data_IF_351845684944
#
_entry.id   IF_351845684944
#
_cell.length_a   1.000
_cell.length_b   1.000
_cell.length_c   1.000
_cell.angle_alpha   90.00
_cell.angle_beta   90.00
_cell.angle_gamma   90.00
#
_symmetry.space_group_name_H-M   'P 1'
#
loop_
_entity.id
_entity.type
_entity.pdbx_description
1 polymer ?
#
# COMPACT_ATOMS: atom_id res chain seq x y z
N UNK A 1 -12.98 -0.62 -23.65
CA UNK A 1 -13.14 0.04 -22.30
C UNK A 1 -11.96 -0.56 -21.77
N UNK A 2 -11.36 0.53 -20.98
CA UNK A 2 -10.03 0.37 -20.30
C UNK A 2 -10.36 0.06 -18.57
N UNK A 3 -10.11 -1.13 -17.84
CA UNK A 3 -10.58 -0.67 -16.38
C UNK A 3 -9.71 0.31 -15.55
N UNK A 4 -9.48 1.47 -16.07
CA UNK A 4 -8.78 2.49 -15.00
C UNK A 4 -8.80 2.15 -13.44
N UNK A 5 -7.80 1.28 -13.25
CA UNK A 5 -7.48 0.75 -11.52
C UNK A 5 -6.64 1.68 -11.28
N UNK A 6 -7.24 2.87 -11.10
CA UNK A 6 -7.19 3.90 -10.02
C UNK A 6 -6.61 3.39 -8.65
N UNK A 7 -5.07 2.91 -8.57
CA UNK A 7 -4.19 2.75 -7.09
C UNK A 7 -4.65 4.37 -6.55
N UNK A 8 -6.20 4.35 -5.88
CA UNK A 8 -6.14 5.18 -4.60
C UNK A 8 -5.37 5.41 -3.50
N UNK A 9 -4.72 5.44 -3.05
CA UNK A 9 -4.18 5.96 -2.71
C UNK A 9 -4.58 7.39 -1.39
N UNK A 10 -5.66 6.77 -0.99
CA UNK A 10 -6.72 7.97 -0.66
C UNK A 10 -6.50 8.16 1.35
N UNK A 11 -5.58 9.29 1.31
CA UNK A 11 -5.55 9.64 2.86
C UNK A 11 -6.36 10.34 3.13
N UNK A 12 -6.99 9.09 3.95
CA UNK A 12 -8.75 9.06 4.50
C UNK A 12 -8.52 10.33 5.81
N UNK A 13 -9.19 11.66 5.58
CA UNK A 13 -9.46 11.87 6.91
C UNK A 13 -11.17 12.03 6.79
N UNK A 14 -11.65 12.23 8.25
CA UNK A 14 -12.58 11.97 8.51
C UNK A 14 -13.45 11.12 9.84
N UNK A 15 -13.27 10.68 10.65
CA UNK A 15 -14.34 11.58 11.87
C UNK A 15 -15.09 10.70 12.28
N UNK A 16 -15.62 10.11 13.51
CA UNK A 16 -16.60 10.48 14.45
C UNK A 16 -15.85 9.70 15.75
N UNK A 17 -16.01 10.22 17.20
CA UNK A 17 -16.55 9.87 18.23
C UNK A 17 -15.78 8.73 19.05
N UNK A 18 -14.44 9.81 20.23
CA UNK A 18 -14.79 9.08 21.17
C UNK A 18 -13.31 7.94 21.58
N UNK A 19 -12.27 8.20 21.36
CA UNK A 19 -10.90 7.50 21.70
C UNK A 19 -9.53 8.53 21.76
N UNK A 20 -8.46 8.55 22.27
CA UNK A 20 -7.70 9.47 22.34
C UNK A 20 -6.76 9.48 21.18
N UNK A 21 -7.33 9.10 20.09
CA UNK A 21 -6.03 9.37 19.08
C UNK A 21 -5.10 10.66 18.91
N UNK A 22 -4.07 10.55 19.38
CA UNK A 22 -3.25 11.43 18.93
C UNK A 22 -3.25 11.83 17.58
N UNK A 23 -3.50 12.64 17.05
CA UNK A 23 -3.91 13.46 15.53
C UNK A 23 -2.10 12.76 14.81
N UNK A 24 -1.97 11.54 14.39
CA UNK A 24 -0.89 11.34 13.81
C UNK A 24 -1.11 12.33 12.36
N UNK A 25 -0.18 13.27 12.94
CA UNK A 25 0.37 14.64 11.43
C UNK A 25 0.70 13.79 10.25
N UNK A 26 0.42 14.29 9.44
CA UNK A 26 0.08 13.41 8.37
C UNK A 26 1.40 13.29 8.19
N UNK A 27 2.52 12.18 7.68
CA UNK A 27 3.79 11.41 7.29
C UNK A 27 4.32 12.23 6.52
N UNK A 28 5.40 13.11 6.81
CA UNK A 28 5.94 14.00 5.98
C UNK A 28 6.82 12.74 4.62
N UNK A 29 6.74 12.72 3.06
CA UNK A 29 7.60 12.41 2.36
C UNK A 29 8.85 11.50 2.82
N UNK A 30 9.57 12.50 3.85
CA UNK A 30 10.77 11.81 3.98
C UNK A 30 10.70 10.98 5.17
N UNK A 31 9.71 11.36 5.91
CA UNK A 31 9.11 10.04 6.80
C UNK A 31 8.97 7.93 5.78
N UNK A 32 8.29 8.63 5.03
CA UNK A 32 7.43 7.59 4.23
C UNK A 32 8.46 7.11 3.21
N UNK A 33 9.31 8.15 2.71
CA UNK A 33 10.85 7.20 2.41
C UNK A 33 11.68 6.38 3.52
N UNK A 34 11.66 6.53 4.35
CA UNK A 34 12.74 6.10 5.21
C UNK A 34 11.86 4.62 5.72
N UNK A 35 10.69 4.81 5.84
CA UNK A 35 9.73 3.65 6.40
C UNK A 35 9.77 2.92 5.19
N UNK A 36 10.35 3.40 3.77
CA UNK A 36 10.35 2.00 2.51
C UNK A 36 11.52 1.96 2.23
N UNK A 37 12.68 2.87 2.77
CA UNK A 37 14.31 2.10 2.41
C UNK A 37 14.34 1.62 4.04
N UNK A 38 14.09 0.79 3.87
CA UNK A 38 14.35 -0.62 4.97
C UNK A 38 16.26 -0.94 5.37
N UNK A 39 16.54 -0.95 4.48
CA UNK A 39 17.95 -1.39 4.40
C UNK A 39 18.84 0.02 4.87
N UNK A 40 18.38 1.09 4.71
CA UNK A 40 18.92 2.69 4.96
C UNK A 40 20.17 2.61 3.47
N UNK A 41 19.89 1.83 2.84
CA UNK A 41 20.83 2.36 2.08
C UNK A 41 20.70 3.56 1.20
N UNK A 42 19.79 4.41 1.35
CA UNK A 42 19.79 5.56 0.51
C UNK A 42 18.57 5.61 -0.31
N UNK A 43 18.21 4.56 -0.95
CA UNK A 43 17.36 3.68 -2.25
C UNK A 43 16.43 2.94 -1.59
N UNK A 44 15.27 2.58 -2.69
CA UNK A 44 14.16 1.59 -2.18
C UNK A 44 14.18 0.90 -3.20
N UNK A 45 14.71 -0.35 -3.17
CA UNK A 45 14.62 -1.74 -4.19
C UNK A 45 13.25 -2.02 -4.49
N UNK A 46 13.11 -2.62 -5.27
CA UNK A 46 11.87 -3.26 -5.67
C UNK A 46 11.01 -4.13 -5.01
N UNK A 47 12.13 -5.01 -4.19
CA UNK A 47 11.45 -5.66 -2.74
C UNK A 47 10.88 -4.81 -1.67
N UNK A 48 11.65 -3.85 -0.98
CA UNK A 48 11.02 -2.89 -0.42
C UNK A 48 10.15 -2.01 -0.68
N UNK A 49 10.44 -1.55 -2.16
CA UNK A 49 9.08 -0.81 -2.58
C UNK A 49 7.30 -1.25 -2.76
N UNK A 50 7.54 -3.27 -2.63
CA UNK A 50 6.49 -3.71 -2.95
C UNK A 50 6.38 -4.14 -1.21
N UNK A 51 7.00 -4.50 -0.12
CA UNK A 51 6.49 -4.11 0.94
C UNK A 51 6.21 -3.04 1.44
N UNK A 52 6.71 -2.03 1.36
CA UNK A 52 5.90 -0.80 1.48
C UNK A 52 4.64 -0.92 1.04
N UNK A 53 4.60 -0.85 0.08
CA UNK A 53 3.30 -0.84 -0.66
C UNK A 53 1.95 -1.78 -0.18
N UNK A 54 2.37 -2.59 0.02
CA UNK A 54 1.88 -3.71 0.61
C UNK A 54 1.16 -3.60 2.08
N UNK A 55 1.94 -3.03 2.64
CA UNK A 55 2.14 -2.30 4.56
C UNK A 55 1.01 -1.48 4.44
N UNK A 56 1.00 -0.21 3.49
CA UNK A 56 0.15 0.56 3.29
C UNK A 56 -1.13 0.06 2.79
N UNK A 57 -1.43 -0.57 1.63
CA UNK A 57 -2.22 -0.81 1.66
C UNK A 57 -3.14 -2.25 2.71
N UNK A 58 -2.70 -2.39 3.20
CA UNK A 58 -3.37 -3.72 4.10
C UNK A 58 -3.28 -2.69 5.49
N UNK A 59 -2.94 -1.77 5.99
CA UNK A 59 -3.56 -0.64 7.11
C UNK A 59 -4.46 -0.13 6.85
N UNK A 60 -4.49 0.25 5.45
CA UNK A 60 -6.13 0.96 4.72
C UNK A 60 -7.27 -0.20 4.34
N UNK A 61 -6.75 -1.05 4.29
CA UNK A 61 -7.97 -2.46 4.20
C UNK A 61 -8.33 -3.10 5.87
N UNK A 62 -7.47 -2.85 6.98
CA UNK A 62 -7.76 -3.18 8.16
C UNK A 62 -8.26 -2.26 8.72
N UNK A 63 -9.68 -2.02 8.68
CA UNK A 63 -9.99 -0.78 9.57
C UNK A 63 -10.43 -0.52 10.86
N UNK A 64 -10.43 -2.15 11.55
CA UNK A 64 -10.68 -2.08 12.94
C UNK A 64 -9.37 -2.18 13.72
N UNK A 65 -8.33 -2.08 13.04
CA UNK A 65 -6.83 -2.64 13.23
C UNK A 65 -6.68 -3.58 14.16
N UNK A 66 -7.61 -4.70 13.93
CA UNK A 66 -6.92 -5.99 14.41
C UNK A 66 -5.84 -6.94 13.88
N UNK A 67 -4.90 -6.15 12.85
CA UNK A 67 -3.88 -6.98 12.29
C UNK A 67 -4.32 -7.94 11.16
N UNK A 68 -5.45 -7.59 10.95
CA UNK A 68 -6.39 -8.91 9.87
C UNK A 68 -6.95 -7.81 8.85
N UNK A 69 -7.16 -8.51 7.87
CA UNK A 69 -8.21 -7.90 6.82
C UNK A 69 -9.56 -9.55 6.86
N UNK A 70 -10.10 -9.02 7.40
CA UNK A 70 -11.49 -9.87 6.81
C UNK A 70 -12.31 -9.71 5.60
N UNK A 71 -12.77 -10.92 4.91
CA UNK A 71 -13.22 -10.83 3.18
C UNK A 71 -14.50 -9.30 3.47
N UNK A 72 -15.61 -9.38 4.53
CA UNK A 72 -15.95 -8.47 4.54
C UNK A 72 -15.21 -6.91 4.74
N UNK A 73 -14.33 -6.31 5.55
CA UNK A 73 -13.21 -5.08 5.16
C UNK A 73 -12.43 -4.85 3.66
N UNK A 74 -12.58 -6.52 3.34
CA UNK A 74 -11.60 -6.37 1.61
C UNK A 74 -12.76 -6.06 0.30
N UNK A 75 -13.88 -6.86 0.72
CA UNK A 75 -14.97 -6.57 0.37
C UNK A 75 -15.20 -4.67 -0.38
N UNK A 76 -15.52 -4.61 1.09
CA UNK A 76 -16.02 -2.98 1.41
C UNK A 76 -15.36 -2.11 0.82
N UNK A 77 -14.11 -2.09 0.59
CA UNK A 77 -13.25 -1.31 0.13
C UNK A 77 -12.71 -1.88 -1.31
N UNK A 78 -13.68 -2.24 -2.05
CA UNK A 78 -14.26 -2.74 -3.59
C UNK A 78 -12.92 -3.82 -3.79
N UNK A 79 -12.40 -5.03 -2.91
CA UNK A 79 -12.36 -6.19 -3.26
C UNK A 79 -13.38 -7.36 -3.76
N UNK A 80 -12.76 -8.11 -4.15
CA UNK A 80 -13.96 -9.53 -4.87
C UNK A 80 -13.57 -10.84 -3.93
N UNK A 81 -14.23 -11.12 -3.47
CA UNK A 81 -14.35 -12.53 -2.56
C UNK A 81 -13.67 -13.23 -3.35
N UNK A 82 -13.19 -13.72 -4.79
CA UNK A 82 -12.59 -14.58 -5.30
C UNK A 82 -11.28 -13.96 -4.94
N UNK A 83 -10.35 -12.43 -5.47
CA UNK A 83 -9.59 -12.28 -4.84
C UNK A 83 -9.02 -12.43 -3.31
N UNK A 84 -9.92 -11.98 -3.08
CA UNK A 84 -9.76 -12.48 -1.11
C UNK A 84 -9.10 -14.31 -0.67
N UNK A 85 -9.97 -14.87 -1.35
CA UNK A 85 -9.90 -16.45 -1.21
C UNK A 85 -8.46 -16.90 -2.04
N UNK A 86 -8.10 -15.79 -2.95
CA UNK A 86 -6.43 -16.23 -3.59
C UNK A 86 -5.87 -16.06 -2.76
N UNK A 87 -5.28 -14.85 -2.01
CA UNK A 87 -4.20 -14.50 -1.04
C UNK A 87 -4.92 -15.04 -0.05
N UNK A 88 -5.70 -15.33 0.90
CA UNK A 88 -6.16 -15.81 2.45
C UNK A 88 -6.00 -17.48 1.58
N UNK A 89 -4.21 -17.66 1.75
CA UNK A 89 -4.12 -19.73 1.26
C UNK A 89 -4.10 -20.20 2.68
N UNK A 90 -4.49 -19.95 3.66
CA UNK A 90 -4.21 -20.57 4.56
C UNK A 90 -5.74 -21.24 5.10
N UNK A 91 -6.88 -20.39 4.50
CA UNK A 91 -8.35 -20.96 4.57
C UNK A 91 -9.09 -20.28 5.59
N UNK A 92 -8.20 -19.36 6.98
CA UNK A 92 -8.55 -19.16 7.73
C UNK A 92 -9.55 -17.93 7.69
N UNK A 93 -10.36 -17.41 6.70
CA UNK A 93 -11.00 -16.15 6.69
C UNK A 93 -10.53 -14.96 7.20
N UNK A 94 -9.57 -14.69 7.38
CA UNK A 94 -8.62 -13.93 7.40
C UNK A 94 -7.10 -13.67 7.10
N UNK A 95 -6.85 -12.55 6.03
CA UNK A 95 -5.70 -12.41 5.40
C UNK A 95 -4.75 -11.67 6.41
N UNK A 96 -3.60 -12.39 6.62
CA UNK A 96 -2.42 -12.12 7.37
C UNK A 96 -1.66 -10.72 6.72
N UNK A 97 -0.91 -10.00 7.20
CA UNK A 97 0.16 -9.14 6.69
C UNK A 97 1.46 -10.42 6.26
N UNK A 98 1.48 -10.85 5.96
CA UNK A 98 2.39 -12.18 5.89
C UNK A 98 1.87 -12.83 4.73
N UNK A 99 0.64 -13.33 4.42
CA UNK A 99 0.01 -13.70 3.38
C UNK A 99 -0.23 -12.72 2.01
N UNK A 100 -0.63 -11.32 2.86
CA UNK A 100 -0.59 -10.34 1.80
C UNK A 100 0.77 -9.96 1.09
N UNK A 101 1.83 -10.07 1.96
CA UNK A 101 3.48 -10.06 1.26
C UNK A 101 4.09 -11.40 0.44
N UNK A 102 2.95 -12.55 1.38
CA UNK A 102 3.83 -13.80 -0.08
C UNK A 102 3.19 -13.91 -1.21
N UNK A 103 1.55 -13.39 -1.29
CA UNK A 103 0.74 -12.91 -2.46
C UNK A 103 1.40 -12.70 -3.73
N UNK A 104 1.39 -13.39 -4.48
CA UNK A 104 2.34 -13.37 -6.16
C UNK A 104 1.25 -12.48 -6.94
N UNK A 105 -0.01 -12.33 -6.57
CA UNK A 105 -0.77 -11.91 -7.54
C UNK A 105 -0.66 -10.11 -6.71
N UNK A 106 -0.28 -10.13 -5.49
CA UNK A 106 -0.28 -8.70 -5.15
C UNK A 106 1.00 -7.85 -5.88
N UNK A 107 2.07 -8.95 -5.56
CA UNK A 107 3.51 -8.54 -5.67
C UNK A 107 3.58 -8.44 -7.77
N UNK A 108 2.59 -9.19 -8.36
CA UNK A 108 2.12 -8.55 -10.20
C UNK A 108 1.65 -7.43 -10.08
N UNK A 109 0.90 -7.18 -9.42
CA UNK A 109 0.39 -5.86 -9.43
C UNK A 109 0.78 -4.28 -9.20
N UNK A 110 2.05 -4.90 -8.13
CA UNK A 110 2.69 -3.46 -7.53
C UNK A 110 4.10 -3.59 -8.76
N UNK A 111 3.83 -4.56 -10.07
CA UNK A 111 5.33 -4.23 -11.07
C UNK A 111 5.00 -2.85 -11.60
N UNK A 112 4.01 -2.74 -12.19
CA UNK A 112 3.23 -1.29 -12.79
C UNK A 112 4.41 -0.61 -12.42
N UNK A 113 3.20 -0.21 -11.14
CA UNK A 113 3.88 1.07 -9.83
C UNK A 113 5.47 1.27 -9.58
N UNK A 114 6.05 0.35 -9.31
CA UNK A 114 7.47 0.23 -8.94
C UNK A 114 7.86 0.86 -10.45
N UNK A 115 7.67 0.41 -12.04
CA UNK A 115 7.99 0.80 -12.84
C UNK A 115 7.99 2.08 -13.39
N UNK A 116 7.11 2.88 -13.07
CA UNK A 116 6.43 4.10 -13.18
C UNK A 116 7.38 4.61 -12.17
N UNK A 117 7.76 4.51 -11.05
CA UNK A 117 8.37 4.97 -9.72
C UNK A 117 10.10 5.39 -10.06
N UNK A 118 10.51 3.79 -10.78
CA UNK A 118 11.63 3.90 -10.95
C UNK A 118 12.15 4.29 -12.72
N UNK A 119 12.02 5.46 -12.47
CA UNK A 119 12.17 6.46 -14.18
C UNK A 119 13.38 6.37 -14.85
N UNK A 120 14.44 6.08 -14.12
CA UNK A 120 15.70 6.04 -14.72
C UNK A 120 15.86 4.05 -15.16
N UNK A 121 14.90 3.16 -14.76
CA UNK A 121 14.93 1.98 -14.50
C UNK A 121 16.23 1.17 -14.79
N UNK A 122 16.82 1.88 -13.62
CA UNK A 122 18.01 1.20 -12.25
C UNK A 122 17.90 0.09 -12.06
N UNK A 123 16.58 -0.50 -11.74
CA UNK A 123 16.00 -1.46 -9.91
C UNK A 123 15.76 -0.99 -8.69
N UNK A 124 15.86 0.74 -8.66
CA UNK A 124 15.55 1.05 -7.26
C UNK A 124 14.83 2.32 -7.43
N UNK A 125 14.42 2.69 -6.77
CA UNK A 125 13.69 4.05 -6.98
C UNK A 125 14.70 4.78 -5.27
N UNK A 126 14.70 6.37 -6.17
CA UNK A 126 15.67 7.04 -5.32
C UNK A 126 14.78 8.03 -4.80
N UNK A 127 15.28 8.97 -3.64
CA UNK A 127 14.29 10.04 -3.14
C UNK A 127 13.67 11.11 -4.21
N UNK A 128 14.48 11.32 -5.21
CA UNK A 128 14.28 11.80 -6.02
C UNK A 128 12.59 11.69 -6.67
N UNK A 129 12.85 10.29 -7.71
CA UNK A 129 12.17 9.22 -8.08
C UNK A 129 10.93 9.43 -7.19
N UNK A 130 11.04 9.22 -5.58
CA UNK A 130 10.32 8.73 -4.82
C UNK A 130 9.32 9.97 -4.62
N UNK A 131 10.22 11.49 -4.29
CA UNK A 131 8.98 12.61 -4.44
C UNK A 131 7.89 13.07 -5.27
N UNK A 132 8.91 12.49 -6.50
CA UNK A 132 7.95 12.45 -7.42
C UNK A 132 6.59 12.15 -7.91
N UNK A 133 6.94 10.60 -7.37
CA UNK A 133 5.94 9.52 -7.32
C UNK A 133 4.70 9.83 -6.45
N UNK A 134 5.31 10.07 -5.40
CA UNK A 134 4.02 11.17 -4.48
C UNK A 134 3.53 11.94 -4.81
N UNK A 135 4.05 13.26 -5.06
CA UNK A 135 3.43 14.59 -5.89
C UNK A 135 2.35 13.73 -7.08
N UNK A 136 2.97 13.23 -8.33
CA UNK A 136 1.62 12.60 -8.90
C UNK A 136 0.41 12.32 -8.52
N UNK A 137 0.59 11.09 -7.16
CA UNK A 137 -0.20 10.71 -6.85
C UNK A 137 -1.41 11.72 -5.83
N UNK A 138 -0.94 12.66 -5.13
CA UNK A 138 -1.50 14.28 -4.79
C UNK A 138 -2.36 14.61 -5.76
N UNK A 139 -1.64 14.52 -6.90
CA UNK A 139 -2.43 15.53 -8.19
C UNK A 139 -3.44 14.74 -8.53
N UNK A 140 -3.61 13.93 -8.66
CA UNK A 140 -5.03 12.43 -8.94
C UNK A 140 -6.38 12.46 -7.84
N UNK A 141 -5.86 13.11 -6.76
CA UNK A 141 -6.76 13.08 -5.47
C UNK A 141 -7.86 14.40 -5.71
N UNK A 142 -7.71 15.56 -6.65
CA UNK A 142 -8.07 17.04 -6.70
C UNK A 142 -9.40 16.96 -7.67
#
# INVERSE_FOLDING_TARGET
MKPAFVLLCVIGVLSCGGCATTAQKPATVEALFKRADKSGDGRVSRTEYEDFMIEDMFANFDKNGDGYITETEFVADGGTVKTFREINVSGTGKITLVEAKSSKLIRNRLAAPFKEADVNGNGYVTWEEFQAARAKARAYVR
#
